data_IF_706860342067
#
_entry.id   IF_706860342067
#
_cell.length_a   1.000
_cell.length_b   1.000
_cell.length_c   1.000
_cell.angle_alpha   90.00
_cell.angle_beta   90.00
_cell.angle_gamma   90.00
#
_symmetry.space_group_name_H-M   'P 1'
#
loop_
_entity.id
_entity.type
_entity.pdbx_description
1 polymer ?
#
# COMPACT_ATOMS: atom_id res chain seq x y z
N UNK A 1 -11.34 3.20 23.53
CA UNK A 1 -11.38 2.88 22.37
C UNK A 1 -10.90 1.26 22.13
N UNK A 2 -11.54 0.36 20.94
CA UNK A 2 -11.48 -0.74 20.82
C UNK A 2 -10.84 -0.71 19.46
N UNK A 3 -9.44 -1.70 19.55
CA UNK A 3 -8.66 -2.13 18.25
C UNK A 3 -8.41 -3.42 18.13
N UNK A 4 -8.60 -3.49 17.24
CA UNK A 4 -8.48 -5.27 16.24
C UNK A 4 -8.10 -5.26 14.94
N UNK A 5 -7.56 -6.52 14.67
CA UNK A 5 -6.47 -6.93 13.10
C UNK A 5 -7.28 -7.87 12.91
N UNK A 6 -7.97 -7.87 11.22
CA UNK A 6 -8.54 -9.80 10.85
C UNK A 6 -7.61 -9.09 9.36
N UNK A 7 -7.40 -10.75 9.26
CA UNK A 7 -7.54 -10.89 7.76
C UNK A 7 -7.83 -10.48 6.36
N UNK A 8 -7.55 -9.84 5.26
CA UNK A 8 -8.66 -10.07 4.34
C UNK A 8 -7.46 -9.81 3.09
N UNK A 9 -8.47 -10.85 1.89
CA UNK A 9 -8.20 -10.89 0.81
C UNK A 9 -8.62 -10.20 0.20
N UNK A 10 -8.17 -9.63 -0.90
CA UNK A 10 -8.87 -8.81 -1.74
C UNK A 10 -8.03 -8.96 -3.30
N UNK A 11 -9.30 -9.51 -4.30
CA UNK A 11 -9.21 -9.94 -5.73
C UNK A 11 -8.22 -8.64 -6.73
N UNK A 12 -7.53 -9.41 -7.39
CA UNK A 12 -7.01 -8.18 -8.42
C UNK A 12 -7.40 -8.03 -9.37
N UNK A 13 -8.22 -6.98 -10.27
CA UNK A 13 -8.97 -6.87 -11.28
C UNK A 13 -8.15 -7.68 -12.74
N UNK A 14 -6.57 -7.83 -12.43
CA UNK A 14 -5.98 -8.47 -13.58
C UNK A 14 -4.77 -8.98 -12.76
N UNK A 15 -4.28 -9.70 -13.29
CA UNK A 15 -2.72 -10.80 -12.71
C UNK A 15 -1.50 -9.48 -12.82
N UNK A 16 -1.52 -9.91 -11.43
CA UNK A 16 -0.04 -8.65 -11.23
C UNK A 16 1.56 -9.72 -11.24
N UNK A 17 2.35 -9.25 -12.33
CA UNK A 17 3.62 -10.16 -12.79
C UNK A 17 4.93 -9.50 -13.08
N UNK A 18 5.73 -10.05 -12.20
CA UNK A 18 7.11 -9.30 -11.83
C UNK A 18 8.05 -10.99 -11.73
N UNK A 19 9.42 -10.53 -11.86
CA UNK A 19 10.35 -11.21 -12.42
C UNK A 19 10.44 -12.59 -11.36
N UNK A 20 9.56 -12.30 -10.20
CA UNK A 20 10.00 -13.11 -9.26
C UNK A 20 8.13 -13.48 -8.73
N UNK A 21 7.05 -13.84 -9.53
CA UNK A 21 6.19 -14.42 -9.58
C UNK A 21 4.76 -13.88 -9.92
N UNK A 22 3.56 -14.08 -9.77
CA UNK A 22 2.40 -13.70 -10.72
C UNK A 22 1.82 -13.63 -8.97
N UNK A 23 0.83 -13.00 -9.10
CA UNK A 23 -0.64 -13.17 -7.85
C UNK A 23 -1.68 -12.14 -8.32
N UNK A 24 -2.54 -12.43 -8.45
CA UNK A 24 -4.27 -12.75 -8.86
C UNK A 24 -4.98 -11.95 -7.10
N UNK A 25 -4.36 -12.12 -6.35
CA UNK A 25 -5.10 -11.36 -5.01
C UNK A 25 -3.82 -11.02 -4.44
N UNK A 26 -4.67 -10.42 -3.22
CA UNK A 26 -3.49 -9.22 -2.34
C UNK A 26 -3.80 -9.53 -0.56
N UNK A 27 -3.64 -10.24 -0.26
CA UNK A 27 -3.80 -10.93 1.39
C UNK A 27 -2.86 -9.23 2.22
N UNK A 28 -3.87 -8.54 3.08
CA UNK A 28 -3.71 -7.25 3.40
C UNK A 28 -4.05 -7.91 5.26
N UNK A 29 -3.50 -7.11 6.09
CA UNK A 29 -3.98 -6.83 7.58
C UNK A 29 -5.31 -5.54 7.63
N UNK A 30 -6.41 -5.82 7.71
CA UNK A 30 -7.01 -4.57 8.60
C UNK A 30 -6.98 -4.29 9.67
N UNK A 31 -6.76 -3.14 10.55
CA UNK A 31 -6.85 -2.28 11.87
C UNK A 31 -7.92 -1.74 11.68
N UNK A 32 -9.03 -2.29 12.45
CA UNK A 32 -10.61 -0.78 12.81
C UNK A 32 -9.92 -0.99 14.15
N UNK A 33 -10.20 0.70 14.46
CA UNK A 33 -10.78 1.30 15.91
C UNK A 33 -12.14 1.86 15.99
N UNK A 34 -12.53 1.15 16.92
CA UNK A 34 -14.17 2.00 17.17
C UNK A 34 -13.12 3.01 17.99
N UNK A 35 -13.79 3.70 17.96
CA UNK A 35 -14.62 5.09 19.41
C UNK A 35 -15.45 6.11 19.33
N UNK A 36 -16.32 5.79 20.46
CA UNK A 36 -17.39 6.99 20.62
C UNK A 36 -18.14 6.92 19.19
N UNK A 37 -18.85 5.69 18.51
CA UNK A 37 -19.63 5.85 17.45
C UNK A 37 -18.82 5.39 16.08
N UNK A 38 -17.34 6.27 15.56
CA UNK A 38 -16.70 6.61 14.72
C UNK A 38 -15.78 5.05 14.96
N UNK A 39 -15.20 4.90 13.28
CA UNK A 39 -15.08 3.73 12.76
C UNK A 39 -13.69 3.97 11.95
N UNK A 40 -12.81 4.25 12.52
CA UNK A 40 -11.14 4.21 11.78
C UNK A 40 -10.69 3.33 11.08
N UNK A 41 -9.79 3.54 10.12
CA UNK A 41 -9.47 1.87 9.36
C UNK A 41 -7.58 2.28 8.98
N UNK A 42 -7.34 1.24 9.02
CA UNK A 42 -5.74 1.30 8.36
C UNK A 42 -5.58 0.37 7.86
N UNK A 43 -4.43 -0.76 6.69
CA UNK A 43 -4.41 -1.71 6.05
C UNK A 43 -2.73 -1.80 6.10
N UNK A 44 -2.12 -2.72 6.17
CA UNK A 44 -1.09 -3.34 5.46
C UNK A 44 -0.97 -4.57 4.74
N UNK A 45 0.17 -4.92 3.66
CA UNK A 45 0.37 -6.31 3.13
C UNK A 45 1.30 -6.42 4.23
N UNK A 46 1.40 -7.41 4.89
CA UNK A 46 2.41 -8.57 4.79
C UNK A 46 3.66 -8.84 3.96
N UNK A 47 4.88 -8.33 4.20
CA UNK A 47 5.87 -9.18 3.14
C UNK A 47 7.16 -9.94 3.20
N UNK A 48 6.57 -11.15 3.24
CA UNK A 48 7.27 -12.56 3.42
C UNK A 48 9.21 -11.74 3.13
N UNK A 49 9.18 -11.24 2.62
CA UNK A 49 10.57 -10.86 1.82
C UNK A 49 11.14 -10.17 3.37
N UNK A 50 10.61 -9.42 4.19
CA UNK A 50 11.30 -8.68 5.25
C UNK A 50 11.00 -9.65 6.62
N UNK A 51 10.40 -11.08 6.33
CA UNK A 51 10.14 -11.52 7.27
C UNK A 51 8.90 -11.68 7.57
N UNK A 52 7.83 -11.00 6.99
CA UNK A 52 6.37 -11.08 8.22
C UNK A 52 5.62 -11.97 7.32
N UNK A 53 4.52 -12.07 7.92
CA UNK A 53 3.04 -13.11 7.54
C UNK A 53 2.10 -12.37 8.19
N UNK A 54 1.03 -12.90 7.22
CA UNK A 54 0.05 -12.27 8.30
C UNK A 54 -0.68 -12.67 9.68
N UNK A 55 -0.16 -13.83 10.28
CA UNK A 55 -0.28 -13.96 11.45
C UNK A 55 0.60 -13.46 12.22
N UNK A 56 1.91 -13.06 11.45
CA UNK A 56 3.38 -12.76 12.53
C UNK A 56 2.68 -10.97 12.61
N UNK A 57 2.11 -10.67 11.47
CA UNK A 57 1.73 -8.92 11.95
C UNK A 57 0.09 -8.77 12.69
N UNK A 58 -0.64 -9.65 12.70
CA UNK A 58 -1.57 -9.75 13.21
C UNK A 58 -1.61 -9.70 14.65
N UNK A 59 -0.51 -10.66 15.26
CA UNK A 59 -0.13 -10.90 16.92
C UNK A 59 0.99 -9.96 17.20
N UNK A 60 1.58 -9.21 16.19
CA UNK A 60 2.28 -7.47 16.95
C UNK A 60 1.13 -6.25 17.28
N UNK A 61 -0.02 -6.54 16.36
CA UNK A 61 -0.57 -5.49 16.06
C UNK A 61 -1.48 -5.95 17.51
N UNK A 62 -1.73 -7.18 17.81
CA UNK A 62 -2.72 -7.27 19.10
C UNK A 62 -2.05 -7.15 20.30
N UNK A 63 -0.86 -7.02 19.96
CA UNK A 63 -0.04 -6.86 21.05
C UNK A 63 0.51 -5.51 22.03
N UNK A 64 0.33 -4.27 20.17
CA UNK A 64 0.74 -2.89 20.82
C UNK A 64 -1.21 -2.58 20.81
N UNK A 65 -2.01 -3.01 20.17
CA UNK A 65 -3.51 -2.25 20.69
C UNK A 65 -3.52 -2.26 22.07
N UNK A 66 -3.15 -3.61 22.76
CA UNK A 66 -3.04 -3.71 24.37
C UNK A 66 -2.94 -2.80 24.73
N UNK A 67 -1.43 -2.38 24.61
CA UNK A 67 -0.78 -1.20 25.51
C UNK A 67 -1.15 0.25 24.91
N UNK A 68 -1.61 0.38 23.76
CA UNK A 68 -2.38 1.89 23.43
C UNK A 68 -3.89 2.25 24.05
N UNK A 69 -4.54 0.92 24.21
CA UNK A 69 -6.04 0.67 24.62
C UNK A 69 -5.69 1.44 26.34
N UNK A 70 -4.90 0.43 26.95
CA UNK A 70 -4.32 0.89 28.32
C UNK A 70 -3.90 2.33 28.39
N UNK A 71 -3.03 2.67 27.88
CA UNK A 71 -2.69 4.64 27.80
C UNK A 71 -3.74 5.22 27.50
N UNK A 72 -4.58 4.93 26.34
CA UNK A 72 -5.52 5.72 26.11
C UNK A 72 -6.31 5.48 27.46
N UNK A 73 -6.89 4.66 28.20
CA UNK A 73 -8.40 4.33 29.57
C UNK A 73 -7.41 5.06 30.35
N UNK A 74 -6.16 5.38 30.47
CA UNK A 74 -5.78 6.08 32.01
C UNK A 74 -5.81 7.43 32.02
N UNK A 75 -6.23 7.83 30.63
CA UNK A 75 -6.48 9.97 30.36
C UNK A 75 -5.12 9.65 30.13
N UNK A 76 -4.15 9.15 30.14
CA UNK A 76 -2.59 9.73 29.79
C UNK A 76 -2.03 10.35 28.63
N UNK A 77 -2.85 9.74 26.89
CA UNK A 77 -2.43 9.99 26.14
C UNK A 77 -3.75 10.58 24.64
N UNK A 78 -3.90 11.36 24.55
CA UNK A 78 -4.37 11.50 23.41
C UNK A 78 -3.99 10.68 21.96
N UNK A 79 -4.58 10.95 20.71
CA UNK A 79 -4.56 10.09 19.64
C UNK A 79 -3.25 10.47 18.81
N UNK A 80 -2.86 11.62 19.00
CA UNK A 80 -1.25 12.36 19.03
C UNK A 80 0.15 12.00 19.46
N UNK A 81 -0.68 11.73 21.23
CA UNK A 81 0.13 11.01 22.22
C UNK A 81 0.00 9.22 21.66
N UNK A 82 -0.84 8.98 21.12
CA UNK A 82 -0.37 7.45 21.41
C UNK A 82 0.33 6.73 19.99
N UNK A 83 0.53 7.86 18.28
CA UNK A 83 0.81 7.53 17.91
C UNK A 83 2.36 7.74 17.76
N UNK A 84 3.06 8.48 18.62
CA UNK A 84 4.16 8.81 19.05
C UNK A 84 4.98 7.81 19.77
N UNK A 85 3.80 7.16 20.58
CA UNK A 85 3.92 5.69 21.64
C UNK A 85 4.14 4.14 20.85
N UNK A 86 3.26 4.63 19.62
CA UNK A 86 3.54 3.42 18.35
C UNK A 86 4.50 2.96 18.12
N UNK A 87 5.42 4.35 17.92
CA UNK A 87 6.84 4.36 17.50
C UNK A 87 7.98 3.65 17.95
N UNK A 88 7.68 3.67 19.40
CA UNK A 88 8.37 2.80 20.04
C UNK A 88 8.27 1.49 20.88
N UNK A 89 6.89 1.02 20.24
CA UNK A 89 5.74 0.04 20.99
C UNK A 89 6.24 -1.43 19.69
N UNK A 90 6.57 -0.86 18.02
CA UNK A 90 6.62 -1.65 16.89
C UNK A 90 8.13 -0.84 16.52
N UNK A 91 8.59 -1.85 15.57
CA UNK A 91 9.91 -1.52 14.45
C UNK A 91 8.87 -1.02 13.31
N UNK A 92 9.55 -0.37 12.48
CA UNK A 92 9.54 0.13 11.20
C UNK A 92 8.78 -1.76 10.19
N UNK A 93 7.50 -1.29 9.65
CA UNK A 93 6.87 -2.82 9.04
C UNK A 93 5.67 -2.47 9.13
N UNK A 94 5.01 -3.71 8.46
CA UNK A 94 3.47 -3.92 8.32
C UNK A 94 2.70 -3.35 9.10
N UNK A 95 3.15 -4.00 10.68
CA UNK A 95 2.21 -4.06 11.40
C UNK A 95 2.17 -2.23 12.41
N UNK A 96 3.08 -1.81 12.28
CA UNK A 96 3.52 -0.35 12.69
C UNK A 96 2.49 0.39 11.15
N UNK A 97 2.66 0.25 10.38
CA UNK A 97 1.60 1.13 9.22
C UNK A 97 0.34 0.80 9.12
N UNK A 98 -0.22 -0.69 9.51
CA UNK A 98 -1.35 -0.54 9.50
C UNK A 98 -1.96 0.59 10.74
N UNK A 99 -1.27 0.07 12.08
CA UNK A 99 -1.75 0.96 13.10
C UNK A 99 -1.56 2.55 13.02
N UNK A 100 -0.66 3.09 12.40
CA UNK A 100 -0.33 4.47 12.37
C UNK A 100 -1.29 4.75 11.39
N UNK A 101 -1.62 4.29 10.10
CA UNK A 101 -2.92 4.57 9.40
C UNK A 101 -4.43 4.96 9.99
N UNK A 102 -4.60 3.39 10.55
CA UNK A 102 -5.55 4.07 11.52
C UNK A 102 -5.91 5.14 12.59
N UNK A 103 -4.66 5.23 13.60
CA UNK A 103 -4.81 5.98 14.32
C UNK A 103 -4.19 7.58 13.33
N UNK A 104 -4.10 8.02 12.66
CA UNK A 104 -4.27 9.11 11.22
C UNK A 104 -5.74 9.64 10.74
N UNK A 105 -6.52 8.30 10.50
CA UNK A 105 -8.24 8.27 10.43
C UNK A 105 -8.82 8.51 12.03
N UNK A 106 -8.62 8.11 12.58
CA UNK A 106 -8.83 8.42 13.82
C UNK A 106 -8.82 10.00 14.41
N UNK A 107 -7.89 10.61 13.95
CA UNK A 107 -7.50 11.69 14.36
C UNK A 107 -8.18 12.89 13.28
N UNK A 108 -8.04 12.17 12.47
CA UNK A 108 -9.16 12.73 11.64
C UNK A 108 -10.51 13.01 11.81
N UNK A 109 -10.99 12.24 11.72
CA UNK A 109 -12.46 12.11 12.15
C UNK A 109 -12.99 12.68 13.55
N UNK A 110 -11.95 12.61 15.02
CA UNK A 110 -11.93 13.52 15.45
C UNK A 110 -12.22 14.38 15.62
N UNK A 111 -11.25 15.29 14.43
CA UNK A 111 -11.08 16.92 13.77
C UNK A 111 -12.44 17.07 13.12
N UNK A 112 -13.25 16.68 12.67
CA UNK A 112 -14.34 16.48 12.03
C UNK A 112 -14.31 16.75 10.84
N UNK A 113 -13.10 16.22 10.44
CA UNK A 113 -12.58 15.87 8.85
C UNK A 113 -13.18 13.90 8.68
N UNK A 114 -13.28 14.30 7.13
CA UNK A 114 -13.85 12.99 6.76
C UNK A 114 -13.01 12.10 6.45
N UNK A 115 -11.87 12.67 5.70
CA UNK A 115 -10.82 12.10 4.84
C UNK A 115 -9.38 12.18 5.68
N UNK A 116 -7.87 11.67 5.93
CA UNK A 116 -6.86 11.97 6.15
C UNK A 116 -6.25 13.02 5.57
N UNK A 117 -6.40 13.37 4.03
CA UNK A 117 -5.86 14.18 3.63
C UNK A 117 -6.33 15.56 3.76
N UNK A 118 -7.38 15.73 4.85
CA UNK A 118 -8.00 17.14 4.92
C UNK A 118 -7.31 17.56 6.04
N UNK A 119 -6.41 17.06 6.56
CA UNK A 119 -5.54 17.47 7.52
C UNK A 119 -4.23 18.21 7.22
N UNK A 120 -4.34 17.90 5.62
CA UNK A 120 -2.98 18.46 5.37
C UNK A 120 -3.04 19.30 4.14
N UNK A 121 -2.03 20.53 3.29
CA UNK A 121 -2.47 21.07 2.31
C UNK A 121 -1.78 20.38 1.05
N UNK A 122 -2.87 19.36 -0.06
CA UNK A 122 -2.01 18.59 -0.87
C UNK A 122 -1.44 19.60 -1.93
N UNK A 123 -0.89 18.98 -2.64
CA UNK A 123 -0.46 19.07 -4.39
C UNK A 123 -1.37 19.17 -5.17
N UNK A 124 -2.04 19.94 -6.57
CA UNK A 124 -3.02 19.78 -7.44
C UNK A 124 -3.16 18.65 -7.83
N UNK A 125 -2.46 18.06 -8.01
CA UNK A 125 -1.63 16.65 -9.16
C UNK A 125 -0.87 16.09 -8.58
N UNK A 126 -0.44 15.07 -8.95
CA UNK A 126 0.63 14.14 -8.28
C UNK A 126 0.51 12.86 -9.90
N UNK A 127 1.38 13.09 -10.36
CA UNK A 127 1.95 12.21 -11.41
C UNK A 127 2.02 10.67 -11.03
N UNK A 128 0.92 10.05 -11.06
CA UNK A 128 0.95 8.54 -11.06
C UNK A 128 1.86 7.56 -11.89
N UNK A 129 2.59 6.66 -11.97
CA UNK A 129 3.09 5.94 -12.80
C UNK A 129 2.57 4.24 -12.55
N UNK A 130 1.87 4.01 -13.95
CA UNK A 130 1.05 3.10 -14.19
C UNK A 130 1.93 1.99 -14.64
N UNK A 131 1.62 0.59 -13.87
CA UNK A 131 2.49 -0.22 -13.63
C UNK A 131 1.77 -1.25 -15.12
N UNK A 132 2.88 -1.49 -15.74
CA UNK A 132 3.03 -2.30 -17.19
C UNK A 132 3.29 -3.65 -16.53
N UNK A 133 2.42 -4.92 -16.17
CA UNK A 133 2.68 -5.95 -15.78
C UNK A 133 3.94 -6.67 -17.23
N UNK A 134 4.58 -7.70 -16.31
CA UNK A 134 5.32 -9.15 -17.24
C UNK A 134 4.07 -9.23 -18.62
N UNK A 135 4.75 -9.49 -19.81
CA UNK A 135 4.04 -10.42 -20.53
C UNK A 135 4.56 -10.34 -21.82
N UNK A 136 3.82 -11.11 -22.86
CA UNK A 136 4.10 -10.61 -24.25
C UNK A 136 4.27 -9.55 -24.69
N UNK A 137 5.47 -8.91 -25.62
CA UNK A 137 5.74 -8.03 -26.11
C UNK A 137 4.06 -7.17 -26.89
N UNK A 138 3.55 -8.08 -27.34
CA UNK A 138 2.17 -6.68 -27.75
C UNK A 138 0.89 -7.40 -26.80
N UNK A 139 0.57 -7.86 -25.53
CA UNK A 139 0.16 -7.90 -24.59
C UNK A 139 0.31 -6.39 -23.52
N UNK A 140 1.69 -5.81 -23.34
CA UNK A 140 2.32 -5.32 -22.79
C UNK A 140 2.11 -3.85 -23.88
N UNK A 141 2.50 -3.84 -24.95
CA UNK A 141 2.05 -2.52 -25.84
C UNK A 141 0.33 -2.59 -25.66
N UNK A 142 -0.67 -3.06 -26.00
CA UNK A 142 -2.00 -3.05 -25.75
C UNK A 142 -2.23 -2.53 -23.73
N UNK A 143 -1.32 -3.41 -23.00
CA UNK A 143 -2.18 -2.80 -21.61
C UNK A 143 -0.71 -1.36 -21.76
N UNK A 144 0.06 -0.74 -21.82
CA UNK A 144 0.22 0.63 -22.21
C UNK A 144 -0.75 1.53 -22.73
N UNK A 145 -1.62 1.30 -23.60
CA UNK A 145 -2.45 2.17 -24.71
C UNK A 145 -3.33 1.69 -24.01
N UNK A 146 -3.92 1.20 -23.02
CA UNK A 146 -4.92 1.61 -22.44
C UNK A 146 -4.87 2.34 -21.25
N UNK A 147 -3.74 1.89 -20.83
CA UNK A 147 -3.43 3.57 -19.11
C UNK A 147 -3.13 4.85 -20.04
N UNK A 148 -2.56 4.96 -21.18
CA UNK A 148 -2.38 6.29 -21.91
C UNK A 148 -4.21 6.96 -22.42
N UNK A 149 -4.75 5.80 -22.54
CA UNK A 149 -6.29 6.05 -22.92
C UNK A 149 -7.11 6.70 -21.54
N UNK A 150 -6.48 6.54 -20.04
CA UNK A 150 -7.25 7.20 -18.94
C UNK A 150 -6.42 7.83 -18.91
N UNK A 151 -6.00 8.74 -19.50
CA UNK A 151 -4.62 10.11 -18.91
C UNK A 151 -3.44 9.45 -18.76
N UNK A 152 -2.58 8.50 -18.68
CA UNK A 152 -1.52 8.31 -17.59
C UNK A 152 -0.24 8.67 -19.18
N UNK A 153 0.58 9.73 -17.77
CA UNK A 153 1.53 10.45 -18.43
C UNK A 153 3.11 9.62 -17.65
N UNK A 154 3.34 8.43 -16.98
CA UNK A 154 4.35 7.78 -16.89
C UNK A 154 4.10 6.51 -16.29
N UNK A 155 4.95 5.31 -17.74
CA UNK A 155 4.55 3.91 -17.12
C UNK A 155 5.72 3.34 -16.16
N UNK A 156 5.41 2.39 -15.46
CA UNK A 156 6.14 1.79 -14.83
C UNK A 156 6.15 0.20 -15.82
N UNK A 157 7.15 -0.33 -16.67
CA UNK A 157 7.37 -1.29 -17.19
C UNK A 157 8.33 -2.56 -16.12
N UNK A 158 7.38 -3.43 -16.11
CA UNK A 158 8.16 -4.29 -15.01
C UNK A 158 8.88 -5.36 -16.29
N UNK A 159 10.23 -6.17 -16.10
CA UNK A 159 10.75 -6.63 -16.49
C UNK A 159 11.58 -7.75 -16.03
N UNK A 160 11.68 -9.30 -16.61
CA UNK A 160 12.79 -10.01 -16.31
C UNK A 160 14.00 -10.47 -17.10
N UNK A 161 14.57 -10.87 -17.25
CA UNK A 161 16.05 -11.32 -18.15
C UNK A 161 14.99 -11.99 -19.56
N UNK A 162 14.07 -11.94 -19.73
CA UNK A 162 13.86 -12.50 -21.01
C UNK A 162 13.18 -11.74 -21.85
N UNK A 163 13.50 -11.41 -23.63
CA UNK A 163 12.59 -10.79 -24.05
C UNK A 163 12.75 -9.12 -23.79
N UNK A 164 13.51 -8.50 -23.05
CA UNK A 164 13.92 -7.27 -22.87
C UNK A 164 13.46 -5.98 -23.60
N UNK A 165 14.60 -6.68 -24.95
CA UNK A 165 14.56 -5.38 -25.58
C UNK A 165 13.02 -5.12 -26.38
N UNK A 166 12.41 -6.04 -26.61
CA UNK A 166 11.32 -6.34 -27.60
C UNK A 166 9.61 -5.83 -26.82
N UNK A 167 10.38 -5.91 -25.54
CA UNK A 167 9.09 -5.67 -24.35
C UNK A 167 9.18 -3.99 -24.17
N UNK A 168 10.38 -3.56 -24.58
CA UNK A 168 10.64 -2.03 -24.21
C UNK A 168 10.28 -1.38 -25.39
N UNK A 169 10.28 -1.93 -26.84
CA UNK A 169 10.42 -1.58 -27.89
C UNK A 169 8.76 -1.51 -28.17
N UNK A 170 8.08 -2.24 -27.91
CA UNK A 170 6.61 -2.44 -28.09
C UNK A 170 5.92 -1.51 -27.45
N UNK A 171 6.17 -1.36 -25.85
CA UNK A 171 5.36 -0.37 -24.81
C UNK A 171 6.08 0.93 -25.70
N UNK A 172 7.41 1.05 -26.08
CA UNK A 172 7.82 2.74 -26.53
C UNK A 172 6.85 2.87 -27.91
N UNK A 173 7.02 1.85 -28.21
CA UNK A 173 6.23 2.22 -29.68
C UNK A 173 4.01 2.60 -30.09
N UNK A 174 4.00 2.18 -28.92
CA UNK A 174 2.70 1.85 -28.32
C UNK A 174 2.50 3.69 -27.49
N UNK A 175 3.78 4.01 -26.36
CA UNK A 175 3.66 4.62 -25.84
C UNK A 175 4.74 5.71 -26.46
N UNK A 176 4.71 6.65 -27.33
CA UNK A 176 5.72 7.13 -27.70
C UNK A 176 6.24 8.45 -26.79
N UNK A 177 5.35 9.35 -26.49
CA UNK A 177 5.25 10.19 -25.40
C UNK A 177 5.26 10.08 -23.98
N UNK A 178 4.93 9.22 -23.77
CA UNK A 178 5.03 8.55 -22.10
C UNK A 178 6.23 8.50 -21.59
N UNK A 179 6.43 8.88 -20.50
CA UNK A 179 7.53 8.54 -19.85
C UNK A 179 7.97 7.15 -19.05
N UNK A 180 8.82 6.55 -19.03
CA UNK A 180 8.82 5.27 -18.77
C UNK A 180 10.19 4.72 -17.81
N UNK A 181 9.80 4.17 -17.01
CA UNK A 181 10.84 3.60 -15.75
C UNK A 181 10.67 2.44 -16.13
N UNK A 182 12.06 1.65 -16.73
CA UNK A 182 12.31 0.44 -16.14
C UNK A 182 12.29 -0.34 -14.87
N UNK A 183 11.93 -1.55 -15.19
CA UNK A 183 11.66 -2.03 -13.37
C UNK A 183 11.77 -4.00 -13.64
N UNK A 184 13.32 -3.83 -13.40
CA UNK A 184 13.49 -5.70 -13.73
C UNK A 184 13.21 -6.28 -12.03
N UNK A 185 13.22 -5.39 -11.00
CA UNK A 185 12.88 -6.42 -9.72
C UNK A 185 14.17 -7.37 -9.03
N UNK A 186 15.22 -6.87 -9.65
CA UNK A 186 16.03 -7.65 -9.28
C UNK A 186 16.88 -8.74 -10.42
N UNK A 187 16.23 -8.79 -11.71
CA UNK A 187 16.61 -10.01 -12.06
C UNK A 187 17.13 -9.61 -13.24
N UNK A 188 18.12 -8.07 -13.14
CA UNK A 188 19.42 -7.82 -13.83
C UNK A 188 20.89 -7.70 -12.70
N UNK A 189 21.93 -8.16 -13.48
CA UNK A 189 22.97 -8.52 -12.79
C UNK A 189 23.89 -7.07 -13.34
#
# INVERSE_FOLDING_TARGET
MKIHAEPVTIAMATPFRISRGSRTECHVVRVTIEHRGMIAQGECTPYPRYGESVESVIKAISHAAHELQSLYAKGDADVMALKSQLQSLLPAGAARNALDCALWHLHALLSQKQQVHDLFTLPEAIVTAMTVSIDTPQAMAKQAQAYLSQGAKLLKVKLDGENVIERVAAVRDAAPHAQIVLDANEAWQ
#
